data_IF_051043550124
#
_entry.id   IF_051043550124
#
_cell.length_a   1.000
_cell.length_b   1.000
_cell.length_c   1.000
_cell.angle_alpha   90.00
_cell.angle_beta   90.00
_cell.angle_gamma   90.00
#
_symmetry.space_group_name_H-M   'P 1'
#
loop_
_entity.id
_entity.type
_entity.pdbx_description
1 polymer ?
#
# COMPACT_ATOMS: atom_id res chain seq x y z
N UNK A 1 -57.95 -20.94 -31.38
CA UNK A 1 -56.74 -21.61 -31.50
C UNK A 1 -55.55 -21.02 -30.20
N UNK A 2 -55.55 -21.94 -29.58
CA UNK A 2 -54.41 -22.15 -27.83
C UNK A 2 -53.33 -22.52 -28.43
N UNK A 3 -52.39 -22.01 -28.35
CA UNK A 3 -50.98 -22.74 -27.88
C UNK A 3 -50.35 -22.93 -27.08
N UNK A 4 -50.25 -23.57 -26.32
CA UNK A 4 -49.99 -23.89 -24.89
C UNK A 4 -47.90 -23.85 -25.29
N UNK A 5 -47.21 -22.91 -24.69
CA UNK A 5 -45.70 -23.44 -24.56
C UNK A 5 -45.11 -23.59 -23.14
N UNK A 6 -44.49 -25.09 -22.84
CA UNK A 6 -43.99 -25.54 -21.73
C UNK A 6 -42.75 -25.49 -22.24
N UNK A 7 -41.78 -25.57 -21.21
CA UNK A 7 -40.69 -25.96 -21.32
C UNK A 7 -40.10 -24.59 -21.40
N UNK A 8 -38.83 -24.47 -20.27
CA UNK A 8 -37.28 -25.05 -19.91
C UNK A 8 -36.64 -24.20 -18.84
N UNK A 9 -36.61 -24.60 -17.59
CA UNK A 9 -36.07 -23.82 -16.28
C UNK A 9 -34.73 -23.41 -17.04
N UNK A 10 -33.81 -22.17 -17.48
CA UNK A 10 -32.61 -22.16 -17.17
C UNK A 10 -32.10 -21.59 -15.90
N UNK A 11 -31.75 -22.18 -15.13
CA UNK A 11 -30.75 -22.08 -14.28
C UNK A 11 -29.83 -21.73 -14.29
N UNK A 12 -29.65 -20.33 -14.67
CA UNK A 12 -28.42 -19.73 -14.62
C UNK A 12 -27.35 -19.75 -13.68
N UNK A 13 -26.83 -20.53 -12.95
CA UNK A 13 -26.02 -20.90 -11.89
C UNK A 13 -25.01 -19.45 -13.12
N UNK A 14 -24.86 -18.33 -11.89
CA UNK A 14 -23.37 -17.07 -12.39
C UNK A 14 -22.45 -18.63 -12.16
N UNK A 15 -21.22 -18.24 -13.00
CA UNK A 15 -20.29 -18.46 -13.02
C UNK A 15 -19.78 -17.30 -11.98
N UNK A 16 -19.26 -17.72 -10.76
CA UNK A 16 -18.44 -17.12 -10.08
C UNK A 16 -16.98 -16.94 -10.85
N UNK A 17 -16.85 -16.30 -11.11
CA UNK A 17 -15.17 -15.93 -11.82
C UNK A 17 -14.79 -14.97 -10.52
N UNK A 18 -14.28 -15.84 -9.77
CA UNK A 18 -13.11 -14.95 -8.92
C UNK A 18 -12.45 -14.34 -9.67
N UNK A 19 -12.77 -12.98 -9.53
CA UNK A 19 -11.66 -12.11 -10.10
C UNK A 19 -10.00 -12.00 -9.02
N UNK A 20 -9.12 -12.58 -9.45
CA UNK A 20 -8.20 -12.79 -9.02
C UNK A 20 -7.45 -11.71 -8.61
N UNK A 21 -7.80 -10.64 -8.26
CA UNK A 21 -7.15 -9.46 -7.49
C UNK A 21 -6.30 -9.28 -6.91
N UNK A 22 -5.13 -8.96 -6.92
CA UNK A 22 -4.13 -9.33 -5.67
C UNK A 22 -4.40 -8.97 -4.24
N UNK A 23 -5.49 -9.26 -3.44
CA UNK A 23 -6.07 -8.76 -2.41
C UNK A 23 -5.14 -9.75 -1.53
N UNK A 24 -4.76 -9.23 -0.26
CA UNK A 24 -4.16 -9.79 0.80
C UNK A 24 -5.64 -10.75 1.68
N UNK A 25 -4.58 -11.94 1.92
CA UNK A 25 -5.69 -12.92 2.83
C UNK A 25 -6.76 -11.97 3.98
N UNK A 26 -7.61 -12.76 4.12
CA UNK A 26 -8.32 -12.09 5.49
C UNK A 26 -7.83 -11.97 7.03
N UNK A 27 -7.58 -10.89 7.85
CA UNK A 27 -6.90 -10.30 8.49
C UNK A 27 -5.56 -9.89 8.27
N UNK A 28 -5.71 -9.30 7.02
CA UNK A 28 -4.28 -8.53 6.39
C UNK A 28 -4.68 -7.30 5.35
N UNK A 29 -4.23 -6.26 5.78
CA UNK A 29 -4.12 -5.22 4.71
C UNK A 29 -3.25 -5.12 3.74
N UNK A 30 -3.25 -4.92 2.69
CA UNK A 30 -2.81 -4.42 1.68
C UNK A 30 -2.29 -3.18 1.69
N UNK A 31 -1.38 -3.36 1.52
CA UNK A 31 0.24 -2.07 1.29
C UNK A 31 0.58 -2.01 -0.02
N UNK A 32 0.22 -0.43 -0.67
CA UNK A 32 1.13 -0.32 -2.08
C UNK A 32 2.00 1.06 -1.42
N UNK A 33 3.54 0.80 -1.95
CA UNK A 33 3.89 2.22 -2.20
C UNK A 33 4.59 2.00 -3.30
N UNK A 34 4.25 3.55 -4.21
CA UNK A 34 4.65 3.60 -5.41
C UNK A 34 5.42 4.92 -5.17
N UNK A 35 6.79 4.64 -5.90
CA UNK A 35 7.61 6.01 -5.67
C UNK A 35 8.76 6.17 -6.77
N UNK A 36 8.80 7.23 -6.81
CA UNK A 36 9.81 7.53 -8.53
C UNK A 36 10.99 8.57 -7.30
N UNK A 37 11.80 7.98 -6.74
CA UNK A 37 13.22 8.27 -6.42
C UNK A 37 14.00 9.52 -7.20
N UNK A 38 14.42 10.47 -6.56
CA UNK A 38 15.52 11.39 -7.03
C UNK A 38 16.96 10.61 -7.42
N UNK A 39 17.77 10.91 -8.21
CA UNK A 39 18.74 10.61 -8.59
C UNK A 39 19.84 10.18 -7.63
N UNK A 40 19.36 10.67 -6.39
CA UNK A 40 19.96 10.27 -5.10
C UNK A 40 19.65 9.14 -3.89
N UNK A 41 18.86 8.20 -4.89
CA UNK A 41 18.04 6.95 -4.25
C UNK A 41 18.65 6.12 -3.68
N UNK A 42 20.29 5.83 -3.47
CA UNK A 42 21.03 4.58 -2.71
C UNK A 42 20.72 5.29 -1.21
N UNK A 43 20.35 6.45 -0.80
CA UNK A 43 20.28 7.39 0.60
C UNK A 43 18.48 7.15 0.78
N UNK A 44 17.77 6.86 0.50
CA UNK A 44 16.54 6.73 0.64
C UNK A 44 15.74 5.30 1.03
N UNK A 45 15.24 5.22 2.04
CA UNK A 45 14.47 3.85 2.44
C UNK A 45 13.66 3.76 3.02
N UNK A 46 12.54 2.62 3.18
CA UNK A 46 11.35 3.10 4.00
C UNK A 46 11.08 1.57 4.87
N UNK A 47 10.20 1.97 5.75
CA UNK A 47 10.01 0.39 6.66
C UNK A 47 8.83 0.90 7.43
N UNK A 48 7.94 -0.19 7.79
CA UNK A 48 6.57 -0.44 8.43
C UNK A 48 6.73 -1.27 9.63
N UNK A 49 6.46 -0.30 10.91
CA UNK A 49 6.48 -1.03 12.25
C UNK A 49 5.07 -0.39 12.87
N UNK A 50 5.40 -1.07 14.09
CA UNK A 50 3.75 -1.07 15.29
C UNK A 50 4.43 0.45 16.22
N UNK A 51 3.40 0.84 16.09
CA UNK A 51 3.66 2.40 16.75
C UNK A 51 3.69 2.47 18.04
N UNK A 52 3.04 0.98 18.80
CA UNK A 52 3.13 0.83 20.21
C UNK A 52 4.78 0.23 20.32
N UNK A 53 5.22 -0.83 20.13
CA UNK A 53 6.35 -1.52 19.58
C UNK A 53 7.27 -0.81 18.44
N UNK A 54 8.51 -0.26 18.39
CA UNK A 54 8.94 0.32 17.18
C UNK A 54 9.61 -0.90 16.60
N UNK A 55 10.53 -1.84 17.62
CA UNK A 55 11.20 -3.27 17.07
C UNK A 55 10.63 -4.22 16.42
N UNK A 56 9.03 -3.86 16.42
CA UNK A 56 7.68 -5.09 15.83
C UNK A 56 7.90 -4.58 14.14
N UNK A 57 8.79 -4.99 13.37
CA UNK A 57 8.94 -4.34 11.72
C UNK A 57 8.16 -5.40 11.05
N UNK A 58 7.04 -4.70 10.21
CA UNK A 58 6.65 -5.64 9.30
C UNK A 58 6.86 -5.48 8.24
N UNK A 59 7.40 -4.86 7.60
CA UNK A 59 8.06 -4.64 6.09
C UNK A 59 9.01 -3.70 6.33
N UNK A 60 10.33 -3.71 5.46
CA UNK A 60 11.06 -2.25 4.82
C UNK A 60 11.15 -2.69 3.22
N UNK A 61 11.96 -1.82 2.93
CA UNK A 61 12.57 -1.39 1.52
C UNK A 61 13.20 -0.66 0.95
N UNK A 62 13.98 -0.44 0.17
CA UNK A 62 15.19 0.52 -0.63
C UNK A 62 15.15 0.29 -1.98
N UNK A 63 15.50 1.73 -2.71
CA UNK A 63 15.83 1.66 -3.99
C UNK A 63 16.47 1.26 -4.71
N UNK A 64 16.64 0.63 -5.71
CA UNK A 64 17.73 -0.02 -7.05
C UNK A 64 18.05 0.78 -8.02
N UNK A 65 17.24 1.96 -8.39
CA UNK A 65 17.52 3.09 -9.32
C UNK A 65 16.56 4.11 -9.46
N UNK A 66 16.87 5.41 -10.08
CA UNK A 66 15.94 6.32 -10.24
C UNK A 66 15.09 6.91 -10.88
N UNK A 67 13.95 5.11 -10.93
CA UNK A 67 12.76 4.89 -11.54
C UNK A 67 11.74 4.53 -10.38
N UNK A 68 10.56 4.10 -11.46
CA UNK A 68 9.45 3.66 -10.64
C UNK A 68 10.05 2.64 -9.93
N UNK A 69 9.60 2.40 -8.38
CA UNK A 69 9.16 1.18 -7.89
C UNK A 69 7.90 1.35 -6.83
N UNK A 70 7.06 0.00 -7.38
CA UNK A 70 6.19 -0.25 -6.97
C UNK A 70 6.52 -1.77 -5.48
N UNK A 71 6.22 -0.66 -4.38
CA UNK A 71 5.76 -2.23 -3.47
C UNK A 71 4.38 -2.98 -2.87
N UNK A 72 4.54 -4.00 -2.65
CA UNK A 72 2.97 -4.44 -2.43
C UNK A 72 3.73 -5.86 -1.11
N UNK A 73 2.80 -5.29 0.41
CA UNK A 73 2.84 -6.16 0.96
C UNK A 73 1.61 -6.51 1.82
N UNK A 74 1.80 -7.23 2.55
CA UNK A 74 0.16 -7.58 3.22
C UNK A 74 1.00 -7.87 4.69
N UNK A 75 0.18 -6.98 5.22
CA UNK A 75 0.45 -6.73 7.25
C UNK A 75 -0.87 -7.12 7.88
N UNK A 76 -0.37 -7.63 8.68
CA UNK A 76 -1.76 -7.93 9.73
C UNK A 76 -2.41 -6.65 10.50
N UNK A 77 -3.96 -6.70 10.21
CA UNK A 77 -4.94 -6.15 10.58
C UNK A 77 -4.80 -5.77 12.15
N UNK A 78 -4.82 -4.49 12.65
CA UNK A 78 -5.47 -3.99 14.51
C UNK A 78 -4.42 -3.47 14.67
N UNK A 79 -3.60 -3.40 14.64
CA UNK A 79 -2.22 -2.43 15.40
C UNK A 79 -1.97 -1.36 14.72
N UNK A 80 -2.47 -0.35 15.47
CA UNK A 80 -1.77 1.35 15.17
C UNK A 80 -0.21 1.04 14.53
N UNK A 81 0.04 1.42 13.32
CA UNK A 81 1.40 1.45 12.36
C UNK A 81 1.87 2.51 12.05
N UNK A 82 3.25 2.97 11.56
CA UNK A 82 3.77 3.48 11.27
C UNK A 82 4.64 3.64 10.35
N UNK A 83 4.00 4.06 9.20
CA UNK A 83 5.52 4.17 7.69
C UNK A 83 6.54 5.15 8.03
N UNK A 84 7.45 4.63 7.78
CA UNK A 84 8.46 6.10 8.12
C UNK A 84 9.70 5.97 6.69
N UNK A 85 9.42 6.87 5.81
CA UNK A 85 10.58 7.10 4.61
C UNK A 85 11.80 7.48 5.51
N UNK A 86 12.53 7.16 5.33
CA UNK A 86 14.13 7.77 6.29
C UNK A 86 15.27 8.25 4.64
N UNK A 87 15.96 9.30 5.17
CA UNK A 87 16.83 9.48 3.52
C UNK A 87 17.75 10.34 4.50
N UNK A 88 19.11 9.42 4.29
CA UNK A 88 20.54 9.98 4.85
C UNK A 88 21.37 10.94 5.06
N UNK A 89 20.81 12.01 3.65
CA UNK A 89 20.97 13.37 3.51
C UNK A 89 20.29 14.27 4.07
N UNK A 90 18.91 14.37 4.19
CA UNK A 90 18.37 14.79 4.99
C UNK A 90 17.70 15.80 3.94
N UNK A 91 17.81 16.02 2.72
CA UNK A 91 16.67 16.11 1.41
C UNK A 91 15.66 15.94 1.35
N UNK A 92 15.29 14.38 1.42
CA UNK A 92 14.46 13.49 0.77
C UNK A 92 14.59 13.05 -0.45
N UNK A 93 13.54 13.50 -1.28
CA UNK A 93 13.96 13.38 -2.25
C UNK A 93 13.73 14.75 -3.47
N UNK A 94 14.07 15.66 -2.79
CA UNK A 94 14.84 16.65 -3.96
C UNK A 94 15.79 16.41 -4.73
N UNK A 95 15.10 16.94 -5.93
CA UNK A 95 14.06 18.14 -6.32
C UNK A 95 12.61 17.57 -7.10
N UNK A 96 13.20 16.27 -7.34
CA UNK A 96 11.90 16.03 -8.40
C UNK A 96 11.18 14.51 -7.63
N UNK A 97 11.63 13.71 -6.92
CA UNK A 97 11.57 12.55 -6.33
C UNK A 97 10.29 12.68 -5.89
N UNK A 98 9.15 11.57 -5.36
CA UNK A 98 8.30 11.60 -4.75
C UNK A 98 7.85 10.05 -4.52
N UNK A 99 7.12 10.18 -3.66
CA UNK A 99 6.02 8.70 -3.44
C UNK A 99 4.67 8.87 -2.61
N UNK A 100 3.90 7.47 -2.83
CA UNK A 100 2.84 7.50 -2.42
C UNK A 100 2.46 6.05 -1.79
N UNK A 101 1.51 6.71 -0.95
CA UNK A 101 1.33 5.21 0.22
C UNK A 101 -0.59 5.00 0.54
N UNK A 102 -0.61 3.90 -0.01
CA UNK A 102 -2.11 3.62 0.07
C UNK A 102 -2.18 2.01 0.90
N UNK A 103 -3.39 2.41 1.65
CA UNK A 103 -4.11 0.97 2.58
C UNK A 103 -5.06 0.58 1.49
N UNK A 104 -5.13 -0.70 1.63
CA UNK A 104 -6.25 -1.03 0.63
C UNK A 104 -6.81 -0.37 -0.68
N UNK A 105 -6.19 0.30 -1.23
CA UNK A 105 -6.11 0.86 -2.35
C UNK A 105 -6.76 2.20 -2.17
N UNK A 106 -6.69 2.27 -1.27
CA UNK A 106 -6.72 4.15 -1.04
C UNK A 106 -5.55 4.63 -0.46
N UNK A 107 -5.56 5.86 -1.20
CA UNK A 107 -4.46 6.89 -0.90
C UNK A 107 -4.44 7.89 0.58
N UNK A 108 -3.59 7.44 0.92
CA UNK A 108 -3.24 7.94 2.85
C UNK A 108 -2.27 8.90 2.78
N UNK A 109 -0.93 8.90 2.26
CA UNK A 109 -0.53 9.97 1.58
C UNK A 109 0.61 9.77 0.17
N UNK A 110 0.68 11.36 0.13
CA UNK A 110 1.20 11.46 -1.25
C UNK A 110 2.22 12.67 -1.03
N UNK A 111 4.01 12.72 -0.63
CA UNK A 111 4.88 13.95 -0.58
C UNK A 111 5.23 13.61 -2.03
N UNK A 112 6.53 14.90 -2.49
CA UNK A 112 7.08 15.13 -3.37
C UNK A 112 8.60 16.06 -2.69
N UNK A 113 9.47 16.11 -3.79
CA UNK A 113 10.78 16.64 -2.93
C UNK A 113 10.85 16.67 -1.27
N UNK A 114 11.11 17.84 -1.14
CA UNK A 114 12.12 17.78 0.17
C UNK A 114 11.09 17.11 1.77
N UNK A 115 11.47 16.57 1.90
CA UNK A 115 11.25 16.08 3.56
C UNK A 115 12.23 15.72 4.68
N UNK A 116 13.20 16.16 4.63
CA UNK A 116 13.68 16.49 5.97
C UNK A 116 14.33 14.31 5.85
N UNK A 117 14.89 14.51 7.10
CA UNK A 117 16.21 13.18 7.24
C UNK A 117 14.78 11.71 7.14
N UNK A 118 13.45 12.42 7.79
CA UNK A 118 12.53 11.37 8.16
C UNK A 118 10.96 12.02 7.89
N UNK A 119 10.39 10.85 7.66
CA UNK A 119 8.92 11.32 7.07
C UNK A 119 7.71 10.41 7.56
N UNK A 120 6.93 10.32 8.53
CA UNK A 120 6.00 9.55 9.31
C UNK A 120 4.72 9.54 8.95
N UNK A 121 4.06 8.67 8.75
CA UNK A 121 2.40 8.48 8.37
C UNK A 121 2.18 6.99 9.26
N UNK A 122 1.25 7.82 9.94
CA UNK A 122 0.16 6.74 11.19
C UNK A 122 -1.10 6.52 10.27
N UNK A 123 -1.04 5.16 10.66
CA UNK A 123 -1.61 4.40 10.20
C UNK A 123 -2.71 3.19 10.70
N UNK A 124 -4.12 3.24 10.57
CA UNK A 124 -5.19 1.98 10.80
C UNK A 124 -5.09 2.49 12.89
N UNK A 125 -4.84 3.60 12.77
CA UNK A 125 -5.00 3.76 14.65
C UNK A 125 -6.35 4.18 14.74
N UNK A 126 -6.71 4.45 15.86
CA UNK A 126 -7.93 4.75 16.51
C UNK A 126 -8.22 6.02 16.58
N UNK A 127 -9.33 6.18 16.32
CA UNK A 127 -9.49 7.82 16.32
C UNK A 127 -9.02 8.49 17.67
N UNK A 128 -7.78 9.84 17.81
CA UNK A 128 -7.97 10.53 19.06
C UNK A 128 -6.16 10.05 18.90
N UNK A 129 -5.97 9.11 18.55
CA UNK A 129 -3.85 8.84 18.57
C UNK A 129 -3.12 10.10 17.23
#
# INVERSE_FOLDING_TARGET
MRVRYFICLYLAFPLLTSFLQAQCPAGFDAIRIESNPDNYYPEASWKIYEKANPNIIYATGTFLADSLHIFEVCIPQGDCKVLEFADDQGDGFFPDGWYRFYVNGVLIRESVGYYGFFQRTDFGCPPGS
#
